data_IF_562479963307
#
_entry.id   IF_562479963307
#
_cell.length_a   1.000
_cell.length_b   1.000
_cell.length_c   1.000
_cell.angle_alpha   90.00
_cell.angle_beta   90.00
_cell.angle_gamma   90.00
#
_symmetry.space_group_name_H-M   'P 1'
#
loop_
_entity.id
_entity.type
_entity.pdbx_description
1 polymer ?
#
# COMPACT_ATOMS: atom_id res chain seq x y z
N UNK A 1 16.21 7.12 -2.60
CA UNK A 1 14.63 6.59 -3.50
C UNK A 1 13.96 7.48 -3.43
N UNK A 2 12.90 7.56 -3.88
CA UNK A 2 11.78 8.64 -3.76
C UNK A 2 11.05 8.26 -2.28
N UNK A 3 11.10 7.21 -2.08
CA UNK A 3 10.44 7.20 -0.79
C UNK A 3 11.10 8.08 0.68
N UNK A 4 12.28 8.24 0.68
CA UNK A 4 13.33 8.43 1.60
C UNK A 4 13.08 9.83 1.21
N UNK A 5 13.58 10.45 0.21
CA UNK A 5 13.37 12.20 -0.50
C UNK A 5 12.11 12.56 -0.16
N UNK A 6 10.29 12.14 -0.57
CA UNK A 6 9.22 12.33 -0.21
C UNK A 6 9.69 12.31 1.72
N UNK A 7 9.21 11.83 2.45
CA UNK A 7 9.68 11.34 3.78
C UNK A 7 10.49 12.67 3.97
N UNK A 8 11.53 13.13 3.80
CA UNK A 8 12.46 14.31 4.34
C UNK A 8 11.52 15.88 3.70
N UNK A 9 11.56 15.48 2.31
CA UNK A 9 10.43 16.66 2.24
C UNK A 9 9.03 16.87 3.39
N UNK A 10 8.43 16.09 3.69
CA UNK A 10 7.33 16.27 4.72
C UNK A 10 8.10 16.88 6.59
N UNK A 11 9.48 15.76 6.56
CA UNK A 11 9.71 16.34 7.17
C UNK A 11 9.81 17.95 7.96
N UNK A 12 10.41 18.43 6.64
CA UNK A 12 10.72 19.83 6.61
C UNK A 12 9.20 20.82 6.90
N UNK A 13 8.28 19.96 6.20
CA UNK A 13 6.75 20.70 6.17
C UNK A 13 6.33 20.92 7.50
N UNK A 14 6.78 19.92 8.46
CA UNK A 14 6.43 19.25 9.77
C UNK A 14 5.70 21.13 10.56
N UNK A 15 6.49 21.87 10.39
CA UNK A 15 6.60 23.02 11.18
C UNK A 15 5.44 23.54 10.54
N UNK A 16 4.60 23.51 9.30
CA UNK A 16 2.93 24.11 9.11
C UNK A 16 2.10 22.78 9.03
N UNK A 17 2.29 21.66 10.00
CA UNK A 17 1.36 21.05 9.78
C UNK A 17 1.38 20.39 11.31
N UNK A 18 -0.36 19.71 11.63
CA UNK A 18 -0.10 19.03 12.60
C UNK A 18 0.85 17.66 12.70
N UNK A 19 1.53 17.74 13.87
CA UNK A 19 2.98 16.82 14.26
C UNK A 19 2.24 15.14 13.73
N UNK A 20 0.90 14.90 14.03
CA UNK A 20 0.26 13.74 13.89
C UNK A 20 0.17 13.44 12.60
N UNK A 21 -0.59 14.24 11.83
CA UNK A 21 -0.71 14.31 10.30
C UNK A 21 0.73 14.43 9.66
N UNK A 22 2.10 14.81 10.00
CA UNK A 22 3.04 14.81 9.45
C UNK A 22 3.76 13.43 9.76
N UNK A 23 3.55 13.16 10.71
CA UNK A 23 4.18 11.89 10.86
C UNK A 23 3.84 10.59 10.06
N UNK A 24 2.20 10.78 10.12
CA UNK A 24 1.35 9.88 9.17
C UNK A 24 2.00 9.74 7.95
N UNK A 25 1.87 11.05 7.26
CA UNK A 25 2.93 10.70 5.75
C UNK A 25 3.88 10.79 6.00
N UNK A 26 4.90 10.75 7.34
CA UNK A 26 6.44 10.50 6.89
C UNK A 26 6.47 8.91 6.63
N UNK A 27 5.80 8.21 7.82
CA UNK A 27 5.65 6.64 7.75
C UNK A 27 4.77 6.39 6.29
N UNK A 28 4.58 6.98 5.51
CA UNK A 28 3.51 6.39 4.51
C UNK A 28 4.79 6.25 3.47
N UNK A 29 5.35 7.63 3.52
CA UNK A 29 6.57 8.18 2.15
C UNK A 29 7.49 7.45 2.17
N UNK A 30 8.14 6.89 3.73
CA UNK A 30 9.19 6.21 3.66
C UNK A 30 9.23 5.01 3.78
N UNK A 31 7.88 4.25 4.24
CA UNK A 31 8.22 3.24 4.22
C UNK A 31 6.07 2.09 3.73
N UNK A 32 5.94 2.52 2.58
CA UNK A 32 5.11 2.04 1.95
C UNK A 32 5.33 1.05 0.97
N UNK A 33 7.05 0.70 0.75
CA UNK A 33 7.76 0.08 -0.44
C UNK A 33 8.24 -1.42 0.75
N UNK A 34 8.05 -1.08 1.96
CA UNK A 34 8.73 -2.25 3.21
C UNK A 34 7.59 -3.39 2.79
N UNK A 35 7.97 -4.56 3.09
CA UNK A 35 7.13 -5.76 2.36
C UNK A 35 7.66 -6.20 4.19
N UNK A 36 6.03 -6.95 3.93
CA UNK A 36 5.91 -7.95 5.58
C UNK A 36 6.49 -9.14 5.90
N UNK A 37 7.68 -9.42 4.83
CA UNK A 37 8.53 -10.01 4.94
C UNK A 37 9.63 -10.05 5.23
N UNK A 38 10.14 -8.89 5.04
CA UNK A 38 11.56 -8.24 5.32
C UNK A 38 12.54 -7.97 4.37
N UNK A 39 11.68 -8.17 2.82
CA UNK A 39 12.25 -8.16 1.70
C UNK A 39 12.10 -6.28 1.16
N UNK A 40 11.41 -5.49 1.54
CA UNK A 40 11.05 -4.45 0.81
C UNK A 40 12.40 -3.28 1.08
N UNK A 41 12.40 -2.04 1.12
CA UNK A 41 13.31 -0.84 1.44
C UNK A 41 12.69 -0.06 1.90
N UNK A 42 12.85 1.13 2.25
CA UNK A 42 14.35 1.37 1.83
C UNK A 42 15.30 0.84 3.45
N UNK A 43 14.40 0.40 4.29
CA UNK A 43 15.09 -0.04 5.80
C UNK A 43 14.81 -1.47 5.74
N UNK A 44 14.45 -2.33 4.99
CA UNK A 44 14.29 -3.64 5.48
C UNK A 44 13.11 -4.55 6.65
N UNK A 45 12.76 -3.37 7.04
CA UNK A 45 11.40 -3.42 8.16
C UNK A 45 10.52 -4.75 7.84
N UNK A 46 10.01 -5.93 8.73
CA UNK A 46 9.59 -6.70 8.40
C UNK A 46 8.21 -6.24 9.55
N UNK A 47 6.93 -7.28 9.21
CA UNK A 47 6.06 -7.47 10.46
C UNK A 47 5.33 -6.51 10.81
N UNK A 48 5.58 -6.38 12.25
CA UNK A 48 4.77 -5.20 13.14
C UNK A 48 5.46 -3.76 12.72
N UNK A 49 6.73 -4.20 12.83
CA UNK A 49 7.85 -3.00 12.68
C UNK A 49 7.18 -1.57 11.78
N UNK A 50 6.82 -2.76 10.57
CA UNK A 50 6.44 -1.53 9.73
C UNK A 50 5.13 -0.70 10.05
N UNK A 51 5.06 0.46 9.94
CA UNK A 51 3.81 1.39 10.44
C UNK A 51 2.69 0.77 9.72
N UNK A 52 1.72 0.49 10.49
CA UNK A 52 0.35 0.16 9.54
C UNK A 52 0.02 1.10 8.64
N UNK A 53 -0.07 2.39 8.51
CA UNK A 53 -0.52 3.60 7.78
C UNK A 53 0.40 2.96 6.41
N UNK A 54 1.79 2.60 6.49
CA UNK A 54 2.40 2.31 5.23
C UNK A 54 1.93 0.83 5.00
N UNK A 55 1.77 0.23 5.73
CA UNK A 55 1.33 -1.48 5.18
C UNK A 55 -0.41 -1.14 4.31
N UNK A 56 -1.31 -0.10 4.99
CA UNK A 56 -2.29 -0.30 3.98
C UNK A 56 -2.02 0.48 2.87
N UNK A 57 -1.02 1.37 2.63
CA UNK A 57 -0.83 2.43 1.22
C UNK A 57 -0.36 1.17 0.47
N UNK A 58 0.64 0.65 0.83
CA UNK A 58 1.50 -0.66 0.31
C UNK A 58 0.41 -1.66 -0.56
N UNK A 59 -0.62 -2.41 0.59
CA UNK A 59 -1.75 -3.12 -0.40
C UNK A 59 -2.40 -2.42 -1.24
N UNK A 60 -2.68 -1.25 -1.07
CA UNK A 60 -3.92 -0.27 -1.47
C UNK A 60 -3.09 0.19 -3.32
N UNK A 61 -1.36 -0.38 -3.19
CA UNK A 61 -1.03 0.36 -3.96
C UNK A 61 -0.71 -1.14 -5.16
N UNK A 62 -0.59 -2.33 -4.56
CA UNK A 62 -0.78 -3.34 -5.54
C UNK A 62 -1.95 -3.51 -5.59
N UNK A 63 -2.80 -3.34 -5.46
CA UNK A 63 -4.49 -3.60 -5.52
C UNK A 63 -4.76 -2.88 -6.75
N UNK A 64 -4.47 -1.56 -6.90
CA UNK A 64 -4.61 -0.54 -7.98
C UNK A 64 -3.60 -1.08 -9.39
N UNK A 65 -2.38 -1.04 -9.00
CA UNK A 65 -1.84 -2.14 -9.86
C UNK A 65 -2.30 -3.19 -10.70
N UNK A 66 -2.34 -3.63 -9.70
CA UNK A 66 -3.41 -5.26 -10.82
C UNK A 66 -4.88 -4.94 -11.52
N UNK A 67 -5.72 -3.71 -10.62
CA UNK A 67 -6.93 -3.78 -11.60
C UNK A 67 -6.40 -2.37 -12.25
N UNK A 68 -5.75 -1.30 -13.00
CA UNK A 68 -5.28 -0.66 -13.82
C UNK A 68 -4.62 -0.95 -15.19
N UNK A 69 -5.01 -0.91 -15.80
CA UNK A 69 -4.92 -0.97 -17.68
C UNK A 69 -3.04 -0.05 -17.61
N UNK A 70 -2.44 -1.01 -17.71
CA UNK A 70 -0.84 -0.17 -18.19
C UNK A 70 -0.61 -0.80 -19.84
N UNK A 71 0.26 0.08 -20.20
CA UNK A 71 0.77 -0.31 -21.67
C UNK A 71 1.41 -1.53 -21.80
N UNK A 72 1.82 -1.85 -21.16
CA UNK A 72 2.30 -3.43 -21.58
C UNK A 72 1.57 -4.65 -20.76
N UNK A 73 0.24 -4.35 -20.43
CA UNK A 73 -0.47 -5.35 -19.11
C UNK A 73 -1.68 -4.88 -19.52
N UNK A 74 -2.87 -6.22 -19.45
CA UNK A 74 -4.62 -5.84 -19.06
C UNK A 74 -4.50 -5.48 -17.40
N UNK A 75 -5.78 -4.67 -17.73
CA UNK A 75 -6.08 -4.96 -16.28
C UNK A 75 -6.72 -6.32 -15.63
N UNK A 76 -6.61 -6.39 -14.48
CA UNK A 76 -7.18 -7.79 -13.77
C UNK A 76 -8.53 -7.55 -13.45
N UNK A 77 -9.90 -8.67 -13.12
CA UNK A 77 -10.90 -8.11 -12.52
C UNK A 77 -10.75 -7.81 -10.91
N UNK A 78 -11.59 -7.04 -10.65
CA UNK A 78 -11.05 -6.76 -8.82
C UNK A 78 -11.27 -8.40 -8.38
N UNK A 79 -11.64 -8.79 -8.08
CA UNK A 79 -12.47 -10.41 -7.78
C UNK A 79 -10.88 -11.14 -7.69
N UNK A 80 -10.30 -11.17 -9.11
CA UNK A 80 -9.20 -11.86 -9.26
C UNK A 80 -7.91 -11.32 -8.46
N UNK A 81 -7.93 -9.93 -8.86
CA UNK A 81 -6.92 -9.04 -8.24
C UNK A 81 -6.84 -9.32 -6.81
N UNK A 82 -8.13 -9.27 -5.69
CA UNK A 82 -8.18 -9.67 -4.40
C UNK A 82 -7.28 -11.45 -4.39
N UNK A 83 -7.84 -12.05 -5.13
CA UNK A 83 -7.71 -13.40 -5.19
C UNK A 83 -5.94 -14.12 -5.06
N UNK A 84 -5.03 -12.71 -6.07
CA UNK A 84 -3.80 -12.84 -6.10
C UNK A 84 -3.41 -12.04 -4.57
N UNK A 85 -3.77 -11.61 -4.03
CA UNK A 85 -3.34 -10.87 -2.85
C UNK A 85 -3.33 -11.73 -1.60
N UNK A 86 -4.48 -12.44 -1.75
CA UNK A 86 -4.75 -13.49 -0.47
C UNK A 86 -3.62 -14.58 -0.78
N UNK A 87 -3.48 -14.79 -1.89
CA UNK A 87 -3.03 -16.03 -2.04
C UNK A 87 -1.33 -16.20 -2.24
N UNK A 88 -0.93 -15.05 -2.14
CA UNK A 88 1.05 -14.56 -1.78
C UNK A 88 1.22 -14.22 -3.29
N UNK A 89 0.65 -14.38 -4.48
CA UNK A 89 1.22 -14.18 -5.40
C UNK A 89 1.68 -12.45 -5.84
N UNK A 90 1.47 -11.36 -4.88
CA UNK A 90 1.79 -10.56 -4.44
C UNK A 90 2.80 -10.45 -3.70
N UNK A 91 3.09 -11.25 -2.97
CA UNK A 91 4.08 -11.06 -1.66
C UNK A 91 3.35 -11.44 -0.55
N UNK A 92 4.04 -11.16 0.77
CA UNK A 92 3.36 -11.39 1.68
C UNK A 92 2.93 -10.01 2.47
N UNK A 93 1.48 -10.24 3.17
CA UNK A 93 1.17 -8.91 3.56
C UNK A 93 0.72 -9.53 5.20
N UNK A 94 0.37 -8.26 6.19
CA UNK A 94 0.12 -8.69 7.34
C UNK A 94 -1.68 -9.57 7.41
N UNK A 95 -1.57 -10.32 7.89
CA UNK A 95 -3.15 -11.71 8.25
C UNK A 95 -4.38 -10.69 7.84
N UNK A 96 -3.78 -9.79 9.19
CA UNK A 96 -4.93 -8.47 9.51
C UNK A 96 -6.06 -7.71 8.58
N UNK A 97 -4.88 -6.93 7.74
CA UNK A 97 -5.26 -6.08 6.20
C UNK A 97 -5.87 -7.34 5.10
N UNK A 98 -5.25 -8.81 5.40
CA UNK A 98 -5.73 -9.83 4.46
C UNK A 98 -7.51 -10.02 4.81
N UNK A 99 -7.72 -10.21 6.08
CA UNK A 99 -8.88 -9.85 6.75
C UNK A 99 -10.29 -8.62 6.25
N UNK A 100 -9.38 -7.70 6.66
CA UNK A 100 -9.87 -6.23 5.85
C UNK A 100 -10.18 -6.25 4.71
N UNK A 101 -9.26 -6.61 3.74
CA UNK A 101 -9.27 -6.90 1.85
C UNK A 101 -10.33 -7.86 1.30
N UNK A 102 -10.94 -8.69 2.72
CA UNK A 102 -11.73 -9.42 2.13
C UNK A 102 -13.52 -8.67 2.31
N UNK A 103 -13.40 -8.07 3.46
CA UNK A 103 -14.42 -7.35 4.08
C UNK A 103 -14.74 -6.52 2.87
N UNK A 104 -14.23 -5.89 2.48
CA UNK A 104 -14.61 -4.59 1.18
C UNK A 104 -14.25 -4.72 0.03
N UNK A 105 -14.26 -5.60 -0.32
CA UNK A 105 -13.72 -6.57 -1.57
C UNK A 105 -15.03 -6.20 -2.49
N UNK A 106 -16.41 -5.92 -1.69
CA UNK A 106 -17.25 -5.60 -3.03
C UNK A 106 -17.66 -4.08 -3.06
N UNK A 107 -17.26 -3.29 -2.21
CA UNK A 107 -16.81 -1.73 -2.23
C UNK A 107 -15.83 -1.43 -2.85
N UNK A 108 -14.46 -2.17 -3.23
CA UNK A 108 -13.17 -1.79 -4.28
C UNK A 108 -13.86 -2.59 -5.46
N UNK A 109 -14.56 -3.30 -5.45
CA UNK A 109 -14.97 -3.50 -7.06
C UNK A 109 -15.95 -2.64 -7.80
N UNK A 110 -16.92 -2.08 -7.15
CA UNK A 110 -18.18 -1.04 -7.40
C UNK A 110 -16.99 0.44 -7.65
N UNK A 111 -16.23 0.84 -6.66
CA UNK A 111 -15.08 1.84 -7.21
C UNK A 111 -14.06 1.83 -8.46
N UNK A 112 -14.04 0.60 -8.92
CA UNK A 112 -13.23 0.14 -10.16
C UNK A 112 -13.93 0.43 -11.35
N UNK A 113 -15.49 -0.11 -11.03
CA UNK A 113 -16.48 0.75 -12.04
C UNK A 113 -16.77 1.29 -12.10
N UNK A 114 -17.04 2.42 -11.06
CA UNK A 114 -17.54 3.66 -11.41
C UNK A 114 -16.08 4.49 -12.20
N UNK A 115 -14.53 4.11 -11.74
CA UNK A 115 -13.58 4.44 -12.64
C UNK A 115 -13.35 4.37 -14.19
N UNK A 116 -14.20 3.33 -14.48
CA UNK A 116 -13.98 3.15 -16.05
C UNK A 116 -14.99 4.20 -16.73
#
# INVERSE_FOLDING_TARGET
THTVIGANMLDKLGIYRSEALVRTAYEICRWHHERWDGRGYPDGLSGDRIPISAQVVSMADVYDALVSKRVYKAAYAPDTAVQMILHGDCGTFNPLLLECLVEIQDVLKEDVTEAE
#
